data_IF_290507297853
#
_entry.id   IF_290507297853
#
_cell.length_a   1.000
_cell.length_b   1.000
_cell.length_c   1.000
_cell.angle_alpha   90.00
_cell.angle_beta   90.00
_cell.angle_gamma   90.00
#
_symmetry.space_group_name_H-M   'P 1'
#
loop_
_entity.id
_entity.type
_entity.pdbx_description
1 polymer ?
#
# COMPACT_ATOMS: atom_id res chain seq x y z
N UNK A 1 -57.99 -0.54 44.47
CA UNK A 1 -57.76 -1.12 43.39
C UNK A 1 -56.88 0.49 42.29
N UNK A 2 -56.77 1.25 42.54
CA UNK A 2 -56.56 2.72 42.30
C UNK A 2 -55.05 3.07 42.18
N UNK A 3 -54.47 2.62 43.43
CA UNK A 3 -52.63 2.84 43.91
C UNK A 3 -51.83 1.43 43.07
N UNK A 4 -52.49 0.54 42.69
CA UNK A 4 -51.92 -0.55 41.78
C UNK A 4 -51.76 -0.50 40.45
N UNK A 5 -53.37 0.75 39.85
CA UNK A 5 -53.55 0.86 38.13
C UNK A 5 -52.48 1.60 37.97
N UNK A 6 -51.90 2.81 38.98
CA UNK A 6 -50.73 3.74 39.12
C UNK A 6 -49.40 3.15 39.01
N UNK A 7 -49.56 2.46 39.96
CA UNK A 7 -47.80 1.76 39.93
C UNK A 7 -47.41 1.00 39.20
N UNK A 8 -48.30 0.19 38.29
CA UNK A 8 -48.24 -0.46 37.08
C UNK A 8 -48.31 0.65 35.79
N UNK A 9 -48.67 1.79 35.74
CA UNK A 9 -48.88 2.71 34.86
C UNK A 9 -47.27 3.45 34.92
N UNK A 10 -46.76 3.60 36.16
CA UNK A 10 -45.68 4.53 36.49
C UNK A 10 -44.22 3.37 36.06
N UNK A 11 -44.59 2.17 36.07
CA UNK A 11 -43.41 1.15 35.79
C UNK A 11 -43.57 0.98 34.35
N UNK A 12 -45.00 0.98 33.73
CA UNK A 12 -44.92 0.82 32.24
C UNK A 12 -44.21 2.60 31.29
N UNK A 13 -44.38 3.67 31.98
CA UNK A 13 -43.90 4.38 31.67
C UNK A 13 -42.43 4.60 31.89
N UNK A 14 -41.94 4.43 32.40
CA UNK A 14 -40.13 4.56 32.95
C UNK A 14 -39.50 3.34 31.43
N UNK A 15 -40.04 2.65 31.63
CA UNK A 15 -39.67 1.90 30.18
C UNK A 15 -39.61 1.91 28.69
N UNK A 16 -40.92 2.73 28.66
CA UNK A 16 -40.69 3.84 26.97
C UNK A 16 -39.55 4.89 27.07
N UNK A 17 -39.60 5.53 28.49
CA UNK A 17 -38.96 6.64 28.28
C UNK A 17 -37.12 6.31 28.14
N UNK A 18 -36.77 5.17 28.34
CA UNK A 18 -35.53 4.78 28.36
C UNK A 18 -35.30 4.14 26.81
N UNK A 19 -36.37 3.65 26.54
CA UNK A 19 -36.02 3.21 24.47
C UNK A 19 -36.06 4.70 23.51
N UNK A 20 -36.55 5.67 24.24
CA UNK A 20 -36.52 6.90 23.38
C UNK A 20 -35.30 7.56 23.44
N UNK A 21 -34.54 7.68 24.42
CA UNK A 21 -33.24 7.99 24.77
C UNK A 21 -31.94 7.45 23.94
N UNK A 22 -32.41 6.25 23.20
CA UNK A 22 -31.67 5.36 22.43
C UNK A 22 -31.58 5.66 20.87
N UNK A 23 -32.70 6.45 20.80
CA UNK A 23 -32.89 6.60 19.04
C UNK A 23 -32.06 7.77 18.40
N UNK A 24 -31.03 8.63 19.38
CA UNK A 24 -30.31 9.88 19.31
C UNK A 24 -28.69 9.88 18.75
N UNK A 25 -28.43 8.07 18.88
CA UNK A 25 -27.50 7.40 18.24
C UNK A 25 -27.49 6.83 17.45
N UNK A 26 -27.84 7.40 16.00
CA UNK A 26 -27.54 7.24 14.99
C UNK A 26 -26.29 7.39 14.26
N UNK A 27 -25.50 6.17 13.78
CA UNK A 27 -24.27 6.40 13.39
C UNK A 27 -23.42 7.30 12.43
N UNK A 28 -22.11 7.51 12.33
CA UNK A 28 -22.01 8.11 10.75
C UNK A 28 -21.29 8.08 10.18
N UNK A 29 -21.14 8.48 9.19
CA UNK A 29 -20.07 8.19 7.95
C UNK A 29 -18.48 7.82 8.03
N UNK A 30 -18.50 6.71 7.37
CA UNK A 30 -16.80 6.15 7.00
C UNK A 30 -16.58 6.11 5.86
N UNK A 31 -15.15 7.28 5.43
CA UNK A 31 -15.12 7.72 4.23
C UNK A 31 -13.53 6.81 4.19
N UNK A 32 -13.29 5.95 3.44
CA UNK A 32 -12.37 5.33 2.92
C UNK A 32 -11.87 6.58 1.61
N UNK A 33 -10.11 6.40 1.49
CA UNK A 33 -9.45 7.01 0.52
C UNK A 33 -8.64 6.02 0.08
N UNK A 34 -8.23 6.06 -0.74
CA UNK A 34 -7.11 5.04 -1.54
C UNK A 34 -6.92 5.27 -3.06
N UNK A 35 -5.48 5.09 -3.30
CA UNK A 35 -5.36 5.28 -4.89
C UNK A 35 -4.96 3.32 -5.29
N UNK A 36 -5.59 2.94 -6.53
CA UNK A 36 -4.81 1.76 -7.05
C UNK A 36 -3.63 1.95 -7.58
N UNK A 37 -2.52 1.66 -6.70
CA UNK A 37 -1.08 2.21 -7.62
C UNK A 37 -0.94 1.11 -8.33
N UNK A 38 0.07 0.99 -8.98
CA UNK A 38 0.62 -0.72 -9.76
C UNK A 38 1.84 -0.68 -8.55
N UNK A 39 2.36 -1.79 -8.62
CA UNK A 39 2.91 -2.14 -8.30
C UNK A 39 4.46 -2.25 -8.41
N UNK A 40 5.85 -1.76 -7.54
CA UNK A 40 6.87 -1.60 -7.70
C UNK A 40 7.72 -2.73 -8.34
N UNK A 41 8.51 -3.10 -9.02
CA UNK A 41 8.98 -3.76 -9.84
C UNK A 41 9.66 -4.64 -8.73
N UNK A 42 10.06 -5.89 -9.07
CA UNK A 42 10.60 -7.21 -8.54
C UNK A 42 12.14 -7.39 -8.73
N UNK A 43 13.02 -7.81 -8.33
CA UNK A 43 14.61 -7.45 -8.86
C UNK A 43 14.80 -9.00 -8.31
N UNK A 44 15.63 -10.06 -9.04
CA UNK A 44 16.42 -10.99 -9.07
C UNK A 44 18.04 -10.80 -8.90
N UNK A 45 18.70 -10.59 -8.42
CA UNK A 45 20.45 -10.63 -8.82
C UNK A 45 21.08 -11.98 -8.97
N UNK A 46 21.75 -11.99 -9.99
CA UNK A 46 22.89 -13.25 -9.74
C UNK A 46 24.02 -13.04 -10.64
N UNK A 47 25.03 -12.97 -10.02
CA UNK A 47 26.11 -12.87 -10.26
C UNK A 47 26.21 -10.85 -10.35
N UNK A 48 26.57 -10.60 -11.76
CA UNK A 48 26.81 -9.70 -12.34
C UNK A 48 25.81 -9.05 -12.58
N UNK A 49 24.41 -10.19 -12.83
CA UNK A 49 23.07 -9.77 -13.79
C UNK A 49 21.77 -9.75 -13.13
N UNK A 50 21.36 -8.78 -13.54
CA UNK A 50 19.73 -8.05 -12.95
C UNK A 50 18.81 -8.01 -13.50
N UNK A 51 18.01 -9.14 -12.65
CA UNK A 51 16.70 -9.36 -13.85
C UNK A 51 15.74 -8.53 -13.02
N UNK A 52 14.83 -7.93 -13.60
CA UNK A 52 13.56 -6.66 -13.38
C UNK A 52 12.42 -7.29 -14.02
N UNK A 53 11.25 -7.45 -12.96
CA UNK A 53 9.66 -7.74 -13.30
C UNK A 53 8.69 -6.56 -13.31
N UNK A 54 8.49 -5.68 -13.75
CA UNK A 54 7.45 -4.70 -13.66
C UNK A 54 6.15 -5.32 -14.35
N UNK A 55 5.18 -4.56 -13.11
CA UNK A 55 3.54 -4.75 -14.14
C UNK A 55 3.12 -3.49 -14.29
N UNK A 56 3.02 -3.07 -15.43
CA UNK A 56 2.73 -2.00 -16.24
C UNK A 56 1.78 -1.55 -16.91
N UNK A 57 0.42 -0.91 -17.20
CA UNK A 57 -0.53 -1.15 -18.04
C UNK A 57 -1.19 -1.84 -18.03
N UNK A 58 -1.48 -2.87 -17.14
CA UNK A 58 -2.31 -4.25 -17.13
C UNK A 58 -1.55 -5.48 -17.56
N UNK A 59 0.08 -5.32 -18.08
CA UNK A 59 1.27 -6.40 -18.27
C UNK A 59 2.40 -6.25 -17.53
N UNK A 60 2.94 -7.77 -17.17
CA UNK A 60 4.06 -8.04 -16.79
C UNK A 60 5.53 -7.78 -18.14
N UNK A 61 6.28 -6.58 -17.76
CA UNK A 61 7.66 -6.77 -18.72
C UNK A 61 9.00 -6.98 -17.94
N UNK A 62 9.61 -7.90 -18.16
CA UNK A 62 10.91 -8.42 -18.11
C UNK A 62 11.89 -7.58 -18.20
N UNK A 63 12.96 -7.35 -17.81
CA UNK A 63 14.08 -6.43 -18.19
C UNK A 63 15.21 -7.29 -17.50
N UNK A 64 16.21 -7.29 -18.46
CA UNK A 64 17.59 -8.19 -17.91
C UNK A 64 19.06 -7.21 -18.32
N UNK A 65 19.42 -7.22 -17.33
CA UNK A 65 20.65 -5.99 -17.68
C UNK A 65 21.93 -6.99 -16.90
N UNK A 66 22.93 -6.69 -17.19
CA UNK A 66 24.41 -7.15 -16.61
C UNK A 66 25.03 -6.16 -16.34
N UNK A 67 25.57 -5.61 -15.07
CA UNK A 67 27.24 -4.70 -14.56
C UNK A 67 27.78 -5.16 -15.38
N UNK A 68 28.24 -4.62 -16.23
CA UNK A 68 29.65 -4.68 -16.72
C UNK A 68 31.05 -3.68 -15.91
N UNK A 69 32.45 -3.80 -16.65
CA UNK A 69 33.81 -3.48 -15.51
C UNK A 69 33.33 -1.97 -15.67
N UNK A 70 32.92 -1.36 -16.28
CA UNK A 70 32.87 0.32 -16.32
C UNK A 70 31.62 0.83 -15.73
N UNK A 71 31.58 -0.42 -14.81
CA UNK A 71 29.98 0.34 -13.95
C UNK A 71 28.78 0.99 -15.00
N UNK A 72 28.95 0.34 -15.88
CA UNK A 72 27.72 0.72 -16.61
C UNK A 72 26.71 -0.82 -17.58
N UNK A 73 25.56 -0.88 -17.77
CA UNK A 73 24.90 -1.52 -17.98
C UNK A 73 24.95 -2.24 -19.47
N UNK A 74 24.45 -2.94 -19.67
CA UNK A 74 24.88 -3.62 -20.79
C UNK A 74 22.72 -4.15 -21.64
N UNK A 75 21.98 -3.22 -20.57
CA UNK A 75 20.66 -4.04 -20.97
C UNK A 75 19.53 -2.54 -19.53
N UNK A 76 18.28 -2.78 -19.79
CA UNK A 76 17.80 -1.88 -18.93
C UNK A 76 17.02 -2.52 -17.79
N UNK A 77 16.61 -1.72 -16.74
CA UNK A 77 16.23 -2.31 -15.27
C UNK A 77 14.86 -1.54 -15.18
N UNK A 78 14.22 -0.69 -15.75
CA UNK A 78 12.80 -0.20 -15.89
C UNK A 78 12.19 0.03 -16.94
N UNK A 79 11.14 0.02 -17.40
CA UNK A 79 10.75 0.67 -18.35
C UNK A 79 10.91 2.38 -18.48
N UNK A 80 10.82 2.77 -19.78
CA UNK A 80 11.47 3.81 -20.04
C UNK A 80 10.84 5.41 -19.17
N UNK A 81 11.07 6.47 -18.86
CA UNK A 81 9.98 7.95 -18.35
C UNK A 81 9.73 7.26 -17.09
N UNK A 82 9.85 5.69 -16.10
CA UNK A 82 9.34 5.82 -14.94
C UNK A 82 10.02 5.89 -13.43
N UNK A 83 11.37 6.25 -14.26
CA UNK A 83 12.59 6.44 -12.98
C UNK A 83 13.87 6.70 -14.11
N UNK A 84 15.09 6.47 -13.09
CA UNK A 84 16.29 6.42 -13.48
C UNK A 84 17.22 5.29 -12.75
N UNK A 85 18.20 5.16 -13.37
CA UNK A 85 19.00 3.54 -12.83
C UNK A 85 20.41 4.43 -12.65
N UNK A 86 21.17 4.44 -11.09
CA UNK A 86 22.21 4.80 -11.30
C UNK A 86 23.29 3.90 -10.94
N UNK A 87 24.96 3.66 -11.16
CA UNK A 87 25.64 2.60 -10.50
C UNK A 87 26.67 3.15 -10.04
N UNK A 88 27.31 3.25 -8.68
CA UNK A 88 28.21 3.42 -8.23
C UNK A 88 28.78 2.31 -7.43
N UNK A 89 30.72 2.62 -7.79
CA UNK A 89 31.43 1.66 -7.17
C UNK A 89 31.52 1.87 -5.86
N UNK A 90 30.81 0.51 -4.45
CA UNK A 90 31.81 0.70 -3.51
C UNK A 90 32.82 0.88 -3.31
N UNK A 91 33.27 1.99 -2.32
CA UNK A 91 34.24 2.75 -1.81
C UNK A 91 35.70 1.68 -1.48
N UNK A 92 35.26 0.73 -0.75
CA UNK A 92 36.06 -0.39 0.29
C UNK A 92 36.44 -1.65 -0.83
N UNK A 93 35.19 -1.57 -1.97
CA UNK A 93 35.99 -2.62 -2.72
C UNK A 93 35.13 -2.48 -4.78
N UNK A 94 36.30 -2.24 -5.19
CA UNK A 94 35.54 -1.86 -6.55
C UNK A 94 35.34 -2.93 -7.74
N UNK A 95 35.25 -4.43 -6.85
CA UNK A 95 34.51 -4.88 -7.61
C UNK A 95 33.00 -5.33 -7.02
N UNK A 96 32.92 -4.51 -6.58
CA UNK A 96 31.16 -4.41 -5.93
C UNK A 96 30.68 -3.22 -6.36
N UNK A 97 29.48 -3.16 -6.75
CA UNK A 97 28.53 -1.66 -7.19
C UNK A 97 27.41 -2.11 -6.44
N UNK A 98 27.05 -0.68 -6.56
CA UNK A 98 25.31 -0.22 -6.06
C UNK A 98 24.78 0.21 -6.96
N UNK A 99 23.71 -0.66 -7.31
CA UNK A 99 22.81 -0.17 -8.66
C UNK A 99 21.70 0.41 -7.78
N UNK A 100 21.46 1.44 -7.96
CA UNK A 100 20.30 2.77 -7.59
C UNK A 100 19.10 2.68 -8.32
N UNK A 101 17.83 2.15 -8.03
CA UNK A 101 16.95 2.89 -8.73
C UNK A 101 15.89 3.80 -8.07
N UNK A 102 15.82 4.50 -8.81
CA UNK A 102 14.59 5.40 -8.17
C UNK A 102 13.37 5.62 -9.04
N UNK A 103 12.14 5.75 -8.53
CA UNK A 103 11.23 5.89 -9.40
C UNK A 103 10.40 7.24 -9.22
N UNK A 104 9.85 7.62 -10.04
CA UNK A 104 9.45 8.87 -10.36
C UNK A 104 8.03 9.07 -10.61
#
# INVERSE_FOLDING_TARGET
MLNRLVLVAGIALSFVAQSASLQGQQGGVINFYGALTEAPCTYKVSGNNVNAECYRSGETAKYNSSVQTDNKLNGTLIPDNIGEVNITPVSSDSEKHIVTVSYR
#
